data_IF_103408437629
#
_entry.id   IF_103408437629
#
_cell.length_a   1.000
_cell.length_b   1.000
_cell.length_c   1.000
_cell.angle_alpha   90.00
_cell.angle_beta   90.00
_cell.angle_gamma   90.00
#
_symmetry.space_group_name_H-M   'P 1'
#
loop_
_entity.id
_entity.type
_entity.pdbx_description
1 polymer ?
#
# COMPACT_ATOMS: atom_id res chain seq x y z
N UNK A 1 -9.21 10.92 1.13
CA UNK A 1 -8.24 9.83 0.34
C UNK A 1 -9.37 8.78 -0.02
N UNK A 2 -8.75 7.90 -0.94
CA UNK A 2 -9.61 6.68 -1.24
C UNK A 2 -10.07 5.61 0.12
N UNK A 3 -10.40 4.60 -0.35
CA UNK A 3 -10.05 3.59 0.70
C UNK A 3 -9.23 2.52 0.21
N UNK A 4 -8.92 2.68 -0.60
CA UNK A 4 -7.21 1.99 -0.93
C UNK A 4 -5.98 2.20 -0.18
N UNK A 5 -6.40 4.01 -0.56
CA UNK A 5 -5.29 4.85 0.28
C UNK A 5 -5.63 4.83 1.49
N UNK A 6 -6.62 5.14 2.27
CA UNK A 6 -6.51 4.77 3.63
C UNK A 6 -6.28 3.80 4.32
N UNK A 7 -6.69 2.52 3.27
CA UNK A 7 -6.42 0.96 3.55
C UNK A 7 -5.12 0.67 3.82
N UNK A 8 -4.03 1.43 2.73
CA UNK A 8 -3.03 0.92 2.56
C UNK A 8 -2.02 1.62 3.67
N UNK A 9 -2.49 2.69 3.96
CA UNK A 9 -1.78 3.54 5.42
C UNK A 9 -1.85 3.21 6.46
N UNK A 10 -3.29 2.58 7.19
CA UNK A 10 -3.34 1.98 8.00
C UNK A 10 -2.85 0.61 8.36
N UNK A 11 -2.74 -0.24 7.58
CA UNK A 11 -2.30 -1.40 7.60
C UNK A 11 -0.73 -1.24 7.27
N UNK A 12 -0.05 -0.43 6.60
CA UNK A 12 1.76 0.09 6.91
C UNK A 12 1.96 0.53 8.24
N UNK A 13 1.35 1.77 8.11
CA UNK A 13 1.85 2.53 9.63
C UNK A 13 2.11 1.69 10.60
N UNK A 14 1.56 0.58 11.56
CA UNK A 14 2.14 0.08 12.35
C UNK A 14 3.14 -1.20 12.05
N UNK A 15 3.83 -1.17 10.78
CA UNK A 15 5.21 -1.76 10.93
C UNK A 15 6.55 -1.01 9.85
N UNK A 16 6.03 0.51 9.21
CA UNK A 16 7.05 1.06 9.06
C UNK A 16 6.80 2.78 9.24
N UNK A 17 5.78 2.99 10.19
CA UNK A 17 5.54 4.11 10.55
C UNK A 17 4.79 5.00 9.31
N UNK A 18 4.51 6.22 9.63
CA UNK A 18 3.53 7.06 9.00
C UNK A 18 4.28 7.28 7.97
N UNK A 19 5.38 8.05 8.31
CA UNK A 19 6.81 9.02 7.18
C UNK A 19 6.23 7.45 5.89
N UNK A 20 6.81 6.41 6.37
CA UNK A 20 6.69 5.72 5.03
C UNK A 20 5.79 4.74 4.59
N UNK A 21 4.94 4.90 4.96
CA UNK A 21 3.37 4.24 4.50
C UNK A 21 3.13 5.82 3.68
N UNK A 22 3.21 6.62 4.05
CA UNK A 22 2.95 7.80 2.65
C UNK A 22 3.89 7.94 1.82
N UNK A 23 5.06 7.80 2.16
CA UNK A 23 5.75 7.32 0.74
C UNK A 23 5.66 6.30 -0.15
N UNK A 24 4.72 5.43 0.39
CA UNK A 24 4.79 4.04 -0.45
C UNK A 24 3.68 4.48 -0.81
N UNK A 25 2.28 5.23 -0.88
CA UNK A 25 1.19 5.67 -1.63
C UNK A 25 1.90 6.70 -2.67
N UNK A 26 2.95 7.45 -2.02
CA UNK A 26 3.48 8.52 -3.13
C UNK A 26 4.00 7.54 -4.36
N UNK A 27 4.49 6.88 -4.02
CA UNK A 27 5.47 6.04 -5.16
C UNK A 27 4.42 5.27 -5.84
N UNK A 28 3.52 4.41 -5.45
CA UNK A 28 2.20 4.15 -5.79
C UNK A 28 1.75 5.50 -6.93
N UNK A 29 1.54 6.58 -6.36
CA UNK A 29 0.80 7.57 -6.89
C UNK A 29 1.67 7.75 -8.44
N UNK A 30 3.27 7.73 -7.73
CA UNK A 30 4.09 8.39 -9.43
C UNK A 30 4.01 7.26 -10.23
N UNK A 31 4.17 5.98 -10.40
CA UNK A 31 4.24 4.59 -10.72
C UNK A 31 2.76 4.73 -11.47
N UNK A 32 1.86 5.06 -11.35
CA UNK A 32 0.76 5.28 -11.89
C UNK A 32 0.02 6.81 -12.57
N UNK A 33 0.58 7.40 -12.66
CA UNK A 33 0.46 9.20 -13.29
C UNK A 33 -0.36 9.47 -12.26
N UNK A 34 -0.66 9.71 -10.88
CA UNK A 34 -1.87 9.85 -9.82
C UNK A 34 -1.30 10.11 -8.72
N UNK A 35 -2.11 10.78 -8.04
CA UNK A 35 -1.64 11.13 -6.11
C UNK A 35 -2.45 10.50 -5.58
N UNK A 36 -1.55 10.58 -4.26
CA UNK A 36 -2.29 9.78 -3.48
C UNK A 36 -3.93 8.95 -3.28
N UNK A 37 -4.39 10.28 -3.12
CA UNK A 37 -5.43 10.30 -3.34
C UNK A 37 -6.47 10.38 -4.12
N UNK A 38 -6.25 9.90 -5.33
CA UNK A 38 -6.79 9.23 -6.49
C UNK A 38 -6.38 7.61 -6.85
N UNK A 39 -5.60 7.30 -6.25
CA UNK A 39 -5.08 5.73 -6.03
C UNK A 39 -6.74 5.36 -5.99
N UNK A 40 -6.86 4.12 -6.79
CA UNK A 40 -7.89 3.34 -7.04
C UNK A 40 -7.85 2.10 -7.40
N UNK A 41 -9.12 0.93 -7.41
CA UNK A 41 -8.82 -0.22 -7.09
C UNK A 41 -8.01 -0.75 -7.94
N UNK A 42 -8.27 0.10 -9.40
CA UNK A 42 -7.77 -0.21 -10.52
C UNK A 42 -6.20 -0.11 -10.60
N UNK A 43 -5.70 0.50 -9.22
CA UNK A 43 -4.64 0.76 -9.37
C UNK A 43 -3.58 -0.45 -8.41
N UNK A 44 -4.12 -1.36 -7.78
CA UNK A 44 -3.89 -2.45 -6.95
C UNK A 44 -2.51 -3.32 -7.33
N UNK A 45 -2.40 -3.27 -8.47
CA UNK A 45 -1.04 -4.33 -8.85
C UNK A 45 0.16 -3.43 -8.87
N UNK A 46 0.29 -2.48 -8.72
CA UNK A 46 0.66 -1.19 -8.56
C UNK A 46 1.06 -0.60 -7.18
N UNK A 47 0.24 -0.78 -5.99
CA UNK A 47 0.32 -0.41 -4.41
C UNK A 47 0.80 -1.71 -3.81
N UNK A 48 0.36 -3.12 -4.45
CA UNK A 48 0.83 -4.26 -4.33
C UNK A 48 2.52 -4.63 -4.88
N UNK A 49 3.21 -4.49 -5.77
CA UNK A 49 4.25 -4.66 -6.11
C UNK A 49 5.16 -3.30 -5.61
N UNK A 50 4.53 -2.06 -4.73
CA UNK A 50 5.46 -1.25 -4.03
C UNK A 50 5.14 -1.75 -2.44
N UNK A 51 4.21 -2.09 -2.27
CA UNK A 51 4.13 -2.63 -0.84
C UNK A 51 5.26 -3.77 -0.39
N UNK A 52 5.21 -4.68 -1.39
CA UNK A 52 5.99 -6.19 -1.34
C UNK A 52 7.48 -5.08 -1.31
N UNK A 53 8.05 -4.47 -2.28
CA UNK A 53 9.16 -4.15 -2.60
C UNK A 53 9.90 -3.11 -1.23
N UNK A 54 8.89 -2.27 -0.75
CA UNK A 54 9.38 -2.08 0.25
C UNK A 54 9.30 -2.30 1.97
N UNK A 55 8.25 -3.40 2.21
CA UNK A 55 8.57 -4.52 3.50
C UNK A 55 9.31 -5.63 3.21
N UNK A 56 9.32 -6.09 1.84
CA UNK A 56 10.51 -7.35 1.82
C UNK A 56 12.16 -7.04 2.69
N UNK A 57 12.44 -5.81 2.70
CA UNK A 57 13.81 -6.04 3.58
C UNK A 57 13.63 -5.68 4.84
N UNK A 58 12.26 -5.76 5.48
CA UNK A 58 12.29 -5.71 6.89
C UNK A 58 10.93 -6.36 7.62
N UNK A 59 10.43 -7.55 6.57
CA UNK A 59 9.35 -8.15 7.02
C UNK A 59 10.08 -9.69 6.35
N UNK A 60 8.97 -10.36 7.46
CA UNK A 60 9.10 -12.22 6.14
C UNK A 60 7.61 -11.82 5.32
N UNK A 61 7.64 -12.58 4.39
CA UNK A 61 7.12 -13.16 3.28
C UNK A 61 5.65 -13.42 4.07
N UNK A 62 5.50 -14.47 4.66
CA UNK A 62 4.32 -14.30 5.03
C UNK A 62 3.30 -13.10 6.47
N UNK A 63 4.27 -12.35 6.42
CA UNK A 63 3.80 -11.04 6.87
C UNK A 63 3.02 -9.86 5.96
N UNK A 64 4.03 -10.21 4.41
CA UNK A 64 3.71 -9.60 3.38
C UNK A 64 2.60 -9.61 2.41
N UNK A 65 2.44 -11.02 2.41
CA UNK A 65 1.47 -11.89 1.44
C UNK A 65 0.02 -11.28 2.88
N UNK A 66 -0.18 -11.64 3.90
CA UNK A 66 -0.97 -10.93 5.34
C UNK A 66 -1.52 -9.65 4.65
N UNK A 67 -0.61 -8.73 4.97
CA UNK A 67 -1.00 -7.85 5.06
C UNK A 67 -1.38 -6.63 3.55
N UNK A 68 -1.15 -8.13 2.68
CA UNK A 68 -2.01 -7.26 1.01
C UNK A 68 -3.05 -8.08 0.92
N UNK A 69 -3.38 -9.26 1.44
CA UNK A 69 -4.75 -9.56 1.61
C UNK A 69 -5.35 -8.52 2.83
N UNK A 70 -5.42 -8.50 3.59
CA UNK A 70 -5.39 -7.53 4.41
C UNK A 70 -5.79 -6.01 3.43
N UNK A 71 -5.18 -5.56 3.06
CA UNK A 71 -5.13 -3.88 2.32
C UNK A 71 -6.46 -4.36 1.02
N UNK A 72 -6.17 -5.34 0.28
CA UNK A 72 -7.65 -5.80 -1.04
C UNK A 72 -8.55 -5.98 -0.20
N UNK A 73 -9.16 -6.80 0.67
CA UNK A 73 -9.87 -6.66 1.88
C UNK A 73 -10.85 -5.55 2.10
N UNK A 74 -10.10 -4.51 2.69
CA UNK A 74 -10.20 -3.27 3.16
C UNK A 74 -10.64 -2.26 2.01
N UNK A 75 -9.72 -2.23 0.90
CA UNK A 75 -9.53 -1.45 0.22
C UNK A 75 -10.77 -1.62 -1.22
N UNK A 76 -11.46 -2.84 -1.02
CA UNK A 76 -12.17 -3.08 -1.91
C UNK A 76 -12.05 -3.64 -3.09
N UNK A 77 -10.99 -4.02 -3.11
CA UNK A 77 -10.15 -4.98 -4.68
C UNK A 77 -9.95 -6.64 -4.74
#
# INVERSE_FOLDING_TARGET
MSALADATTQMLEPHVGAVIAQGCLRAVGQAAGKTPETIGPSDWPAVEATVRGFLRPVAPPGTIDSLIERIKAVGGV
#
